data_IF_683230959835
#
_entry.id   IF_683230959835
#
_cell.length_a   1.000
_cell.length_b   1.000
_cell.length_c   1.000
_cell.angle_alpha   90.00
_cell.angle_beta   90.00
_cell.angle_gamma   90.00
#
_symmetry.space_group_name_H-M   'P 1'
#
loop_
_entity.id
_entity.type
_entity.pdbx_description
1 polymer ?
#
# COMPACT_ATOMS: atom_id res chain seq x y z
N UNK A 1 13.23 8.16 -6.89
CA UNK A 1 13.69 7.08 -5.75
C UNK A 1 12.66 7.67 -4.47
N UNK A 2 12.21 8.50 -4.26
CA UNK A 2 11.50 8.63 -3.11
C UNK A 2 10.15 7.87 -2.92
N UNK A 3 9.37 7.38 -3.48
CA UNK A 3 8.31 6.76 -3.83
C UNK A 3 8.49 5.65 -3.80
N UNK A 4 9.17 4.89 -4.43
CA UNK A 4 9.87 3.56 -3.97
C UNK A 4 9.91 3.08 -2.89
N UNK A 5 10.72 4.29 -2.15
CA UNK A 5 11.37 3.85 -0.93
C UNK A 5 10.05 3.73 0.37
N UNK A 6 9.33 4.84 0.04
CA UNK A 6 8.20 5.01 0.52
C UNK A 6 7.02 4.10 1.04
N UNK A 7 6.96 3.40 -0.44
CA UNK A 7 5.78 2.59 -0.41
C UNK A 7 6.68 1.03 0.22
N UNK A 8 7.67 0.94 -0.27
CA UNK A 8 8.30 -0.32 0.32
C UNK A 8 8.31 -0.44 1.55
N UNK A 9 9.48 0.58 2.28
CA UNK A 9 9.66 0.67 4.08
C UNK A 9 7.91 1.08 4.63
N UNK A 10 6.48 1.47 3.89
CA UNK A 10 5.48 1.43 4.70
C UNK A 10 4.97 0.27 4.39
N UNK A 11 5.03 -0.66 3.57
CA UNK A 11 4.38 -1.68 3.07
C UNK A 11 5.32 -2.93 3.99
N UNK A 12 6.71 -2.76 4.16
CA UNK A 12 7.60 -3.86 4.93
C UNK A 12 7.14 -3.47 6.63
N UNK A 13 6.65 -2.21 7.08
CA UNK A 13 6.34 -1.92 8.75
C UNK A 13 4.89 -2.61 8.76
N UNK A 14 3.96 -2.46 7.77
CA UNK A 14 2.90 -2.54 8.14
C UNK A 14 2.76 -4.34 8.08
N UNK A 15 3.42 -5.27 7.09
CA UNK A 15 3.34 -6.66 7.55
C UNK A 15 4.21 -7.03 8.37
N UNK A 16 5.07 -6.35 9.39
CA UNK A 16 6.06 -6.91 10.75
C UNK A 16 4.97 -6.28 11.77
N UNK A 17 4.13 -5.53 11.62
CA UNK A 17 2.98 -4.68 12.55
C UNK A 17 2.01 -6.17 12.38
N UNK A 18 1.81 -5.81 11.28
CA UNK A 18 0.30 -7.75 10.85
C UNK A 18 0.92 -9.05 11.37
N UNK A 19 2.18 -9.24 11.02
CA UNK A 19 2.37 -10.50 11.47
C UNK A 19 3.21 -10.64 12.88
N UNK A 20 3.56 -9.70 13.69
CA UNK A 20 4.44 -9.48 15.08
C UNK A 20 6.11 -9.81 14.61
N UNK A 21 6.61 -9.77 13.59
CA UNK A 21 7.58 -10.75 13.00
C UNK A 21 7.92 -9.35 11.55
N UNK A 22 9.05 -9.06 11.71
CA UNK A 22 9.68 -8.86 10.33
C UNK A 22 9.76 -9.79 9.15
N UNK A 23 9.06 -9.47 8.24
CA UNK A 23 8.87 -10.40 6.94
C UNK A 23 9.93 -10.04 5.76
N UNK A 24 11.03 -10.97 5.47
CA UNK A 24 11.52 -10.70 4.03
C UNK A 24 11.18 -10.88 3.20
N UNK A 25 10.41 -10.55 2.30
CA UNK A 25 9.77 -10.50 0.65
C UNK A 25 10.64 -10.21 -0.19
N UNK A 26 10.68 -11.51 -1.49
CA UNK A 26 11.42 -11.30 -2.64
C UNK A 26 11.07 -9.98 -3.00
N UNK A 27 12.20 -9.26 -3.44
CA UNK A 27 12.10 -7.88 -4.54
C UNK A 27 10.69 -7.77 -5.76
N UNK A 28 10.96 -9.21 -6.55
CA UNK A 28 9.34 -8.66 -6.81
C UNK A 28 8.15 -8.39 -6.53
N UNK A 29 7.92 -9.81 -5.32
CA UNK A 29 6.68 -8.89 -4.45
C UNK A 29 6.59 -7.44 -3.92
N UNK A 30 7.45 -7.02 -3.64
CA UNK A 30 7.72 -5.30 -3.20
C UNK A 30 7.58 -4.52 -4.51
N UNK A 31 8.06 -4.83 -5.38
CA UNK A 31 7.41 -3.94 -6.79
C UNK A 31 6.41 -4.32 -7.08
N UNK A 32 5.67 -5.40 -6.91
CA UNK A 32 4.45 -5.16 -7.35
C UNK A 32 3.23 -4.62 -6.37
N UNK A 33 3.99 -4.84 -4.59
CA UNK A 33 3.03 -4.05 -3.81
C UNK A 33 3.52 -2.38 -4.07
N UNK A 34 4.63 -2.06 -4.56
CA UNK A 34 4.45 -0.62 -4.65
C UNK A 34 3.49 -0.10 -5.88
N UNK A 35 3.76 -1.02 -6.71
CA UNK A 35 2.66 -0.63 -7.65
C UNK A 35 0.99 -0.83 -7.35
N UNK A 36 0.37 -1.54 -6.74
CA UNK A 36 -0.64 -1.64 -6.17
C UNK A 36 -0.87 -0.15 -5.33
N UNK A 37 -0.04 0.22 -3.83
CA UNK A 37 -0.13 1.37 -3.26
C UNK A 37 0.03 2.75 -4.12
N UNK A 38 0.78 2.59 -4.74
CA UNK A 38 0.66 3.80 -5.88
C UNK A 38 -0.79 4.10 -6.57
N UNK A 39 -1.61 2.94 -6.95
CA UNK A 39 -2.83 2.96 -7.54
C UNK A 39 -4.04 3.72 -6.37
N UNK A 40 -3.09 2.68 -5.66
CA UNK A 40 -4.26 2.86 -4.30
C UNK A 40 -4.31 4.65 -3.77
N UNK A 41 -3.43 5.37 -3.88
CA UNK A 41 -3.13 6.01 -3.51
C UNK A 41 -3.90 7.29 -4.34
N UNK A 42 -3.66 6.98 -5.93
CA UNK A 42 -4.23 7.67 -6.60
C UNK A 42 -5.86 7.67 -6.87
N UNK A 43 -6.40 6.63 -6.57
CA UNK A 43 -8.01 6.51 -6.11
C UNK A 43 -8.05 7.09 -4.84
N UNK A 44 -7.94 6.89 -3.80
CA UNK A 44 -8.12 8.01 -2.84
C UNK A 44 -7.68 9.67 -2.44
N UNK A 45 -7.33 9.73 -3.75
CA UNK A 45 -7.01 11.17 -3.91
C UNK A 45 -8.09 11.60 -4.55
N UNK A 46 -8.34 10.78 -6.31
CA UNK A 46 -9.50 11.20 -6.86
C UNK A 46 -10.97 11.29 -6.13
N UNK A 47 -11.30 9.91 -5.51
CA UNK A 47 -12.57 10.24 -4.59
C UNK A 47 -12.49 11.57 -3.51
N UNK A 48 -11.47 11.27 -3.14
CA UNK A 48 -11.64 12.82 -2.19
C UNK A 48 -11.63 13.97 -2.89
N UNK A 49 -10.86 14.12 -3.76
CA UNK A 49 -11.55 15.36 -5.22
C UNK A 49 -12.56 15.62 -5.76
N UNK A 50 -13.36 14.28 -5.44
CA UNK A 50 -14.86 14.44 -6.49
C UNK A 50 -16.26 14.35 -5.26
N UNK A 51 -15.43 14.20 -3.91
CA UNK A 51 -16.04 14.75 -1.94
C UNK A 51 -16.96 13.08 -2.31
N UNK A 52 -16.18 12.05 -2.96
CA UNK A 52 -16.86 10.76 -2.74
C UNK A 52 -16.41 10.19 -1.77
N UNK A 53 -17.16 8.98 -1.13
CA UNK A 53 -16.72 7.83 -0.09
C UNK A 53 -16.27 6.74 -0.63
N UNK A 54 -14.60 6.39 -0.73
CA UNK A 54 -13.88 5.40 -1.43
C UNK A 54 -14.37 4.23 -0.56
N UNK A 55 -14.37 3.40 -1.43
CA UNK A 55 -15.36 1.76 -0.46
C UNK A 55 -13.88 1.00 0.50
N UNK A 56 -12.18 1.72 -0.17
CA UNK A 56 -11.33 1.57 0.28
C UNK A 56 -10.31 2.83 1.88
N UNK A 57 -11.20 2.80 2.03
CA UNK A 57 -11.47 4.49 2.80
C UNK A 57 -10.83 4.22 4.19
N UNK A 58 -11.64 3.14 4.60
CA UNK A 58 -11.06 2.18 6.05
C UNK A 58 -10.58 1.10 6.09
N UNK A 59 -10.04 0.51 5.01
CA UNK A 59 -8.44 -0.07 4.76
C UNK A 59 -6.84 0.32 4.87
N UNK A 60 -6.50 -0.42 5.73
CA UNK A 60 -5.10 -0.38 5.94
C UNK A 60 -4.14 0.64 4.95
N UNK A 61 -3.33 1.53 5.03
CA UNK A 61 -3.57 2.28 3.62
C UNK A 61 -2.14 1.18 2.85
N UNK A 62 -0.83 0.88 3.84
CA UNK A 62 0.04 0.00 3.22
C UNK A 62 -0.44 -1.24 3.07
N UNK A 63 -1.32 -2.00 3.22
CA UNK A 63 -2.08 -3.11 2.96
C UNK A 63 -2.23 -3.01 1.79
N UNK A 64 -1.40 -4.65 0.36
CA UNK A 64 -1.59 -4.93 -0.89
C UNK A 64 -2.85 -6.01 -1.04
N UNK A 65 -3.36 -6.45 0.07
CA UNK A 65 -4.49 -7.44 0.43
C UNK A 65 -5.62 -7.71 -0.53
N UNK A 66 -6.09 -8.51 -1.12
CA UNK A 66 -6.95 -8.39 -1.84
C UNK A 66 -6.92 -7.30 -2.85
N UNK A 67 -5.57 -6.96 -3.64
CA UNK A 67 -5.52 -6.33 -4.69
C UNK A 67 -4.98 -7.07 -6.02
N UNK A 68 -4.48 -8.21 -5.48
CA UNK A 68 -3.85 -9.21 -6.86
C UNK A 68 -5.05 -10.06 -7.19
#
# INVERSE_FOLDING_TARGET
>A
PFMEEYFATGHAEWLALKHGRRISLPQNLIDRAILVLWNRACLLDTDRLLGQTSPDANKPFFSDEGLY
#
